data_IF_864151883409
#
_entry.id   IF_864151883409
#
_cell.length_a   1.000
_cell.length_b   1.000
_cell.length_c   1.000
_cell.angle_alpha   90.00
_cell.angle_beta   90.00
_cell.angle_gamma   90.00
#
_symmetry.space_group_name_H-M   'P 1'
#
loop_
_entity.id
_entity.type
_entity.pdbx_description
1 polymer ?
#
# COMPACT_ATOMS: atom_id res chain seq x y z
N UNK A 1 16.27 -13.10 3.07
CA UNK A 1 16.17 -13.63 2.05
C UNK A 1 17.39 -13.44 1.31
N UNK A 2 18.48 -14.32 1.04
CA UNK A 2 19.47 -13.93 -0.04
C UNK A 2 18.70 -13.22 -1.54
N UNK A 3 19.03 -12.02 -1.72
CA UNK A 3 18.63 -11.91 -3.34
C UNK A 3 19.72 -12.50 -3.84
N UNK A 4 18.45 -12.78 -4.84
CA UNK A 4 18.97 -14.04 -6.11
C UNK A 4 19.76 -12.93 -7.27
N UNK A 5 20.26 -13.61 -7.65
CA UNK A 5 21.19 -13.12 -9.29
C UNK A 5 21.14 -14.25 -10.44
N UNK A 6 20.23 -15.21 -10.44
CA UNK A 6 19.48 -15.94 -11.49
C UNK A 6 18.40 -15.72 -11.58
N UNK A 7 18.27 -15.97 -13.20
CA UNK A 7 16.60 -15.69 -13.46
C UNK A 7 15.18 -16.36 -13.08
N UNK A 8 14.58 -16.33 -12.67
CA UNK A 8 13.44 -17.51 -12.49
C UNK A 8 13.06 -18.00 -14.01
N UNK A 9 11.95 -18.71 -14.10
CA UNK A 9 11.64 -19.54 -14.94
C UNK A 9 10.74 -18.52 -15.92
N UNK A 10 10.78 -18.35 -16.98
CA UNK A 10 10.21 -17.67 -17.88
C UNK A 10 9.03 -17.69 -17.98
N UNK A 11 8.42 -18.71 -18.14
CA UNK A 11 6.49 -19.35 -17.56
C UNK A 11 6.32 -18.92 -16.02
N UNK A 12 6.97 -18.77 -15.20
CA UNK A 12 5.84 -18.42 -14.15
C UNK A 12 6.04 -17.14 -13.88
N UNK A 13 7.03 -16.72 -14.51
CA UNK A 13 7.25 -14.80 -14.23
C UNK A 13 6.09 -14.28 -15.51
N UNK A 14 6.17 -15.22 -16.51
CA UNK A 14 5.12 -14.55 -17.74
C UNK A 14 3.57 -14.57 -16.92
N UNK A 15 3.09 -16.07 -16.02
CA UNK A 15 2.18 -16.50 -14.94
C UNK A 15 2.05 -14.97 -13.99
N UNK A 16 2.70 -15.20 -13.33
CA UNK A 16 2.28 -13.70 -12.58
C UNK A 16 2.64 -12.20 -13.36
N UNK A 17 3.23 -12.18 -14.33
CA UNK A 17 2.49 -10.83 -15.41
C UNK A 17 1.19 -11.00 -15.69
N UNK A 18 0.73 -11.85 -16.00
CA UNK A 18 -0.82 -12.19 -16.60
C UNK A 18 -1.77 -11.85 -15.23
N UNK A 19 -1.41 -12.63 -14.46
CA UNK A 19 -1.77 -12.32 -12.72
C UNK A 19 -2.23 -10.86 -12.38
N UNK A 20 -0.84 -10.46 -12.31
CA UNK A 20 -0.83 -8.52 -12.30
C UNK A 20 -1.73 -8.06 -13.33
N UNK A 21 -1.65 -8.25 -14.79
CA UNK A 21 -2.47 -7.39 -15.89
C UNK A 21 -3.85 -7.60 -16.03
N UNK A 22 -4.18 -9.22 -15.45
CA UNK A 22 -5.84 -9.52 -15.98
C UNK A 22 -6.44 -9.77 -14.51
N UNK A 23 -5.88 -9.66 -13.64
CA UNK A 23 -6.22 -10.14 -12.20
C UNK A 23 -6.32 -8.36 -11.05
N UNK A 24 -5.39 -8.65 -10.95
CA UNK A 24 -4.93 -7.48 -9.88
C UNK A 24 -4.76 -6.11 -10.21
N UNK A 25 -4.45 -5.85 -11.19
CA UNK A 25 -4.86 -4.17 -11.37
C UNK A 25 -6.58 -3.93 -11.85
N UNK A 26 -7.22 -4.57 -12.74
CA UNK A 26 -8.50 -4.55 -12.69
C UNK A 26 -9.29 -4.37 -11.57
N UNK A 27 -9.34 -5.47 -10.42
CA UNK A 27 -9.50 -5.52 -9.02
C UNK A 27 -9.62 -4.41 -8.32
N UNK A 28 -8.06 -3.69 -8.90
CA UNK A 28 -7.51 -1.91 -7.86
C UNK A 28 -8.19 -1.30 -8.24
N UNK A 29 -8.12 -1.23 -9.46
CA UNK A 29 -9.34 -0.01 -10.79
C UNK A 29 -10.84 -0.19 -9.58
N UNK A 30 -11.49 -1.32 -9.45
CA UNK A 30 -12.89 -1.46 -9.05
C UNK A 30 -12.98 -1.33 -7.50
N UNK A 31 -12.08 -1.35 -7.38
CA UNK A 31 -11.98 -1.90 -5.61
C UNK A 31 -11.64 0.30 -5.32
N UNK A 32 -10.70 0.52 -6.25
CA UNK A 32 -10.57 1.87 -5.77
C UNK A 32 -12.01 2.99 -5.82
N UNK A 33 -12.70 2.71 -6.56
CA UNK A 33 -13.97 3.23 -7.35
C UNK A 33 -14.78 3.13 -5.81
N UNK A 34 -15.10 2.01 -5.29
CA UNK A 34 -15.25 1.90 -4.23
C UNK A 34 -15.07 2.84 -3.01
N UNK A 35 -13.51 2.27 -2.68
CA UNK A 35 -12.94 2.99 -1.64
C UNK A 35 -13.21 4.74 -1.91
N UNK A 36 -13.19 5.03 -3.05
CA UNK A 36 -13.27 6.51 -2.86
C UNK A 36 -14.58 7.25 -2.61
N UNK A 37 -15.74 6.33 -3.00
CA UNK A 37 -17.39 6.71 -3.07
C UNK A 37 -17.79 6.82 -1.40
N UNK A 38 -16.98 5.85 -0.61
CA UNK A 38 -17.08 5.49 0.44
C UNK A 38 -18.23 3.94 0.32
N UNK A 39 -17.85 3.01 -0.32
CA UNK A 39 -19.05 2.28 -0.79
C UNK A 39 -18.52 0.75 0.20
N UNK A 40 -17.44 0.84 0.26
CA UNK A 40 -16.46 -1.03 0.58
C UNK A 40 -17.62 -1.38 1.35
N UNK A 41 -17.97 -2.82 1.16
CA UNK A 41 -18.61 -3.93 2.04
C UNK A 41 -17.47 -4.56 2.53
N UNK A 42 -17.72 -5.28 3.78
CA UNK A 42 -16.70 -6.17 4.20
C UNK A 42 -16.44 -7.02 3.54
N UNK A 43 -17.06 -8.11 2.32
CA UNK A 43 -17.10 -8.74 1.55
C UNK A 43 -15.41 -8.39 0.01
N UNK A 44 -16.03 -7.21 0.05
CA UNK A 44 -15.17 -6.60 -0.94
C UNK A 44 -13.63 -6.55 -0.29
N UNK A 45 -13.46 -6.01 0.54
CA UNK A 45 -12.10 -5.78 1.89
C UNK A 45 -11.71 -7.22 1.90
N UNK A 46 -12.27 -8.52 2.09
CA UNK A 46 -12.00 -9.70 2.22
C UNK A 46 -11.43 -10.31 0.45
N UNK A 47 -12.44 -9.93 -0.51
CA UNK A 47 -11.88 -10.33 -1.23
C UNK A 47 -10.41 -10.11 -2.15
N UNK A 48 -10.44 -8.06 -1.79
CA UNK A 48 -9.55 -7.58 -2.47
C UNK A 48 -8.20 -8.31 -1.41
N UNK A 49 -8.20 -8.37 -0.50
CA UNK A 49 -7.22 -8.68 0.46
C UNK A 49 -6.53 -10.34 -0.19
N UNK A 50 -7.67 -11.16 -0.30
CA UNK A 50 -7.24 -12.49 -0.94
C UNK A 50 -6.47 -12.25 -2.49
N UNK A 51 -6.83 -11.66 -3.21
CA UNK A 51 -6.43 -10.99 -4.52
C UNK A 51 -4.85 -10.80 -4.28
N UNK A 52 -4.82 -9.83 -3.15
CA UNK A 52 -3.38 -9.22 -2.99
C UNK A 52 -2.25 -9.99 -2.08
N UNK A 53 -3.37 -10.86 -1.39
CA UNK A 53 -2.37 -11.63 -0.63
C UNK A 53 -1.78 -13.13 -1.61
N UNK A 54 -2.65 -13.55 -2.62
CA UNK A 54 -2.77 -14.33 -3.54
C UNK A 54 -1.09 -13.61 -4.65
N UNK A 55 -1.70 -12.38 -5.13
CA UNK A 55 0.01 -11.73 -5.35
C UNK A 55 1.48 -12.35 -4.96
N UNK A 56 1.38 -12.17 -3.40
CA UNK A 56 2.45 -12.51 -2.42
C UNK A 56 2.63 -14.48 -2.74
N UNK A 57 1.89 -15.09 -2.72
CA UNK A 57 1.99 -16.33 -3.15
C UNK A 57 2.78 -16.75 -4.33
N UNK A 58 2.57 -16.31 -5.84
CA UNK A 58 3.01 -16.14 -6.73
C UNK A 58 4.67 -15.93 -6.61
N UNK A 59 4.59 -14.59 -5.79
CA UNK A 59 6.63 -14.03 -5.44
C UNK A 59 6.90 -15.04 -4.81
N UNK A 60 6.61 -15.82 -3.77
CA UNK A 60 6.92 -16.57 -2.72
C UNK A 60 7.28 -17.96 -2.90
N UNK A 61 6.02 -18.46 -4.41
CA UNK A 61 6.41 -19.50 -5.04
C UNK A 61 7.57 -19.38 -6.26
N UNK A 62 8.10 -18.31 -6.91
CA UNK A 62 8.83 -18.13 -7.89
C UNK A 62 10.51 -18.17 -7.14
N UNK A 63 10.38 -17.09 -6.02
CA UNK A 63 11.07 -17.40 -5.49
C UNK A 63 11.62 -18.90 -4.74
N UNK A 64 11.01 -19.29 -4.20
CA UNK A 64 11.07 -20.72 -3.38
C UNK A 64 11.76 -22.15 -4.54
N UNK A 65 11.76 -21.21 -5.85
CA UNK A 65 12.35 -22.23 -7.09
C UNK A 65 14.08 -21.62 -7.11
N UNK A 66 14.17 -20.64 -6.80
CA UNK A 66 15.02 -19.99 -6.72
C UNK A 66 16.03 -20.55 -5.78
N UNK A 67 15.48 -20.17 -4.56
CA UNK A 67 16.23 -20.12 -3.25
C UNK A 67 15.36 -20.83 -2.44
N UNK A 68 15.82 -20.89 -0.99
CA UNK A 68 15.09 -21.15 -0.02
C UNK A 68 14.47 -19.96 0.71
N UNK A 69 12.92 -19.69 0.39
CA UNK A 69 12.30 -18.32 0.73
C UNK A 69 11.37 -18.76 1.52
N UNK A 70 11.30 -18.92 3.21
CA UNK A 70 10.47 -18.57 3.79
C UNK A 70 9.40 -17.58 3.78
N UNK A 71 8.07 -17.86 3.89
CA UNK A 71 6.93 -16.85 3.70
C UNK A 71 7.01 -15.90 4.66
N UNK A 72 7.38 -16.46 5.83
CA UNK A 72 7.57 -15.50 6.86
C UNK A 72 8.21 -14.44 6.56
N UNK A 73 9.54 -14.54 6.49
CA UNK A 73 10.75 -13.71 6.28
C UNK A 73 10.64 -13.73 4.97
N UNK A 74 10.15 -13.51 3.64
CA UNK A 74 9.86 -12.65 2.82
C UNK A 74 8.91 -11.70 3.09
N UNK A 75 7.91 -12.06 3.46
CA UNK A 75 6.79 -10.91 3.75
C UNK A 75 7.51 -9.73 4.95
N UNK A 76 7.85 -10.24 5.84
CA UNK A 76 8.88 -9.26 6.79
C UNK A 76 9.48 -8.91 6.54
N UNK A 77 10.23 -9.18 5.27
CA UNK A 77 11.28 -8.11 3.92
C UNK A 77 10.91 -8.05 2.80
N UNK A 78 9.70 -7.90 2.99
CA UNK A 78 9.17 -6.43 1.86
C UNK A 78 8.60 -5.97 2.60
N UNK A 79 8.26 -5.70 3.98
CA UNK A 79 7.20 -4.46 4.40
C UNK A 79 8.71 -4.07 4.77
N UNK A 80 10.08 -4.32 4.88
CA UNK A 80 11.28 -3.25 5.04
C UNK A 80 11.59 -2.95 4.13
N UNK A 81 11.60 -3.14 3.04
CA UNK A 81 12.08 -2.93 1.47
C UNK A 81 11.41 -2.08 0.86
N UNK A 82 9.86 -2.15 0.88
CA UNK A 82 9.08 -1.34 0.49
C UNK A 82 8.04 -0.48 1.24
N UNK A 83 8.85 -0.03 2.33
CA UNK A 83 8.65 0.27 3.26
C UNK A 83 7.49 2.05 2.97
N UNK A 84 6.25 1.18 2.68
CA UNK A 84 5.54 2.66 2.00
C UNK A 84 5.18 3.47 2.51
N UNK A 85 5.48 5.06 1.53
CA UNK A 85 5.25 6.47 2.12
C UNK A 85 3.54 6.49 2.18
N UNK A 86 3.30 6.70 3.52
CA UNK A 86 1.97 6.89 4.24
C UNK A 86 2.00 5.89 5.68
N UNK A 87 1.57 6.53 6.52
CA UNK A 87 1.38 5.51 7.94
C UNK A 87 2.37 5.02 8.44
N UNK A 88 3.71 6.31 8.76
CA UNK A 88 4.55 6.31 9.72
C UNK A 88 4.68 5.28 10.48
N UNK A 89 3.06 4.90 11.45
CA UNK A 89 2.60 4.38 12.57
C UNK A 89 2.59 2.86 12.31
N UNK A 90 2.30 1.99 10.76
CA UNK A 90 2.54 0.97 10.35
C UNK A 90 3.40 0.44 9.32
N UNK A 91 4.39 -0.23 9.92
CA UNK A 91 5.55 -0.83 9.03
C UNK A 91 5.10 -2.30 8.58
N UNK A 92 4.02 -2.85 9.01
CA UNK A 92 4.31 -4.34 9.28
C UNK A 92 2.92 -4.44 8.14
N UNK A 93 2.14 -3.80 7.12
CA UNK A 93 1.32 -3.50 6.12
C UNK A 93 0.92 -5.18 5.36
N UNK A 94 2.00 -5.74 5.13
CA UNK A 94 2.14 -6.91 4.25
C UNK A 94 2.14 -8.45 5.34
N UNK A 95 2.06 -7.78 6.50
CA UNK A 95 2.33 -8.80 7.27
C UNK A 95 0.38 -9.11 8.07
N UNK A 96 -0.02 -7.90 7.97
CA UNK A 96 -0.81 -7.45 8.47
C UNK A 96 -2.21 -7.95 7.50
N UNK A 97 -1.75 -7.99 6.20
CA UNK A 97 -2.39 -8.51 5.06
C UNK A 97 -2.62 -10.03 4.86
N UNK A 98 -1.53 -10.33 5.27
CA UNK A 98 -1.57 -11.78 5.06
C UNK A 98 -2.18 -12.30 6.61
N UNK A 99 -2.06 -11.71 7.72
CA UNK A 99 -2.50 -12.45 8.94
C UNK A 99 -4.42 -12.20 8.68
N UNK A 100 -4.61 -11.40 7.98
CA UNK A 100 -6.06 -10.88 7.72
C UNK A 100 -6.53 -12.12 6.85
N UNK A 101 -5.69 -12.98 5.89
CA UNK A 101 -5.99 -13.64 4.89
C UNK A 101 -6.08 -14.84 5.62
N UNK A 102 -5.33 -15.28 6.61
CA UNK A 102 -5.35 -15.98 7.03
C UNK A 102 -6.34 -16.60 8.25
N UNK A 103 -6.67 -15.29 8.52
CA UNK A 103 -8.10 -15.46 9.47
C UNK A 103 -8.69 -15.53 8.53
N UNK A 104 -9.05 -15.56 7.52
CA UNK A 104 -10.59 -15.41 6.19
C UNK A 104 -10.43 -16.81 6.08
N UNK A 105 -9.09 -17.81 6.13
CA UNK A 105 -9.09 -18.86 4.90
C UNK A 105 -9.35 -20.08 6.50
N UNK A 106 -8.87 -19.70 7.73
CA UNK A 106 -8.95 -20.36 8.81
C UNK A 106 -10.18 -20.45 10.31
N UNK A 107 -10.31 -21.19 10.69
CA UNK A 107 -11.35 -20.58 12.03
C UNK A 107 -10.49 -19.88 12.96
N UNK A 108 -9.26 -20.20 13.07
CA UNK A 108 -8.40 -19.27 14.15
C UNK A 108 -7.07 -19.00 13.32
N UNK A 109 -6.25 -18.13 14.14
CA UNK A 109 -5.30 -17.29 13.64
C UNK A 109 -3.99 -18.50 13.91
N UNK A 110 -3.11 -18.43 13.44
CA UNK A 110 -2.13 -19.73 13.60
C UNK A 110 -0.91 -18.75 14.76
N UNK A 111 -1.15 -18.49 15.57
CA UNK A 111 -0.37 -17.95 16.50
C UNK A 111 1.14 -17.87 16.76
N UNK A 112 1.73 -18.87 16.27
CA UNK A 112 3.03 -19.08 16.45
C UNK A 112 3.73 -18.54 15.26
N UNK A 113 2.77 -18.17 14.09
CA UNK A 113 3.50 -17.57 12.72
C UNK A 113 3.22 -15.99 13.00
N UNK A 114 2.60 -15.54 13.64
CA UNK A 114 2.23 -13.95 13.57
C UNK A 114 2.24 -13.18 14.92
N UNK A 115 2.99 -14.52 15.90
CA UNK A 115 3.30 -13.45 17.48
C UNK A 115 3.68 -12.18 17.57
N UNK A 116 4.62 -11.94 16.38
CA UNK A 116 4.84 -10.33 16.82
C UNK A 116 3.91 -9.63 16.22
N UNK A 117 2.78 -9.35 15.46
CA UNK A 117 1.48 -9.14 15.67
C UNK A 117 0.76 -9.23 16.53
N UNK A 118 0.85 -10.36 16.89
CA UNK A 118 -0.32 -10.26 18.25
C UNK A 118 0.17 -9.57 19.28
N UNK A 119 1.80 -9.25 19.82
CA UNK A 119 2.06 -8.46 20.50
C UNK A 119 1.66 -7.28 20.35
N UNK A 120 1.70 -6.60 18.87
CA UNK A 120 1.26 -5.48 18.31
C UNK A 120 -0.28 -5.11 18.38
N UNK A 121 -0.94 -5.81 17.93
CA UNK A 121 -2.49 -5.59 17.59
C UNK A 121 -3.25 -6.21 18.74
N UNK A 122 -2.84 -7.18 19.58
CA UNK A 122 -3.30 -8.04 20.21
C UNK A 122 -4.01 -9.44 19.51
N UNK A 123 -5.16 -9.61 20.55
CA UNK A 123 -5.95 -10.71 20.05
C UNK A 123 -6.52 -10.65 18.18
N UNK A 124 -5.66 -10.96 17.51
CA UNK A 124 -6.79 -10.84 15.91
C UNK A 124 -7.53 -11.57 15.61
N UNK A 125 -8.07 -11.43 15.36
CA UNK A 125 -9.76 -12.48 14.66
C UNK A 125 -10.46 -11.92 13.39
N UNK A 126 -11.58 -12.33 12.86
CA UNK A 126 -12.29 -12.16 11.58
C UNK A 126 -12.85 -10.83 12.38
N UNK A 127 -13.43 -10.69 13.24
CA UNK A 127 -13.99 -9.49 14.14
C UNK A 127 -13.09 -8.28 14.12
N UNK A 128 -11.69 -8.61 13.99
CA UNK A 128 -11.06 -7.21 13.65
C UNK A 128 -11.37 -6.46 12.30
N UNK A 129 -12.10 -6.58 11.80
CA UNK A 129 -12.05 -6.07 10.64
C UNK A 129 -14.09 -5.84 10.59
N UNK A 130 -14.52 -4.33 10.60
CA UNK A 130 -15.83 -3.85 10.93
C UNK A 130 -16.19 -3.00 9.88
N UNK A 131 -17.23 -2.73 9.14
CA UNK A 131 -17.89 -2.19 8.30
C UNK A 131 -18.61 -0.54 9.67
N UNK A 132 -17.99 0.23 8.90
CA UNK A 132 -18.73 1.41 9.46
C UNK A 132 -18.83 2.65 8.34
N UNK A 133 -19.78 3.33 7.77
CA UNK A 133 -20.35 4.37 6.80
C UNK A 133 -19.68 3.75 5.68
N UNK A 134 -19.65 2.27 5.02
CA UNK A 134 -18.87 2.09 3.80
C UNK A 134 -17.20 2.13 3.82
N UNK A 135 -16.77 2.51 4.74
CA UNK A 135 -15.64 2.06 5.39
C UNK A 135 -15.08 0.60 6.00
N UNK A 136 -13.86 -0.01 6.04
CA UNK A 136 -13.69 -0.90 6.78
C UNK A 136 -12.74 -0.73 7.96
N UNK A 137 -13.36 -0.71 9.32
CA UNK A 137 -12.09 -0.21 10.45
C UNK A 137 -11.51 -1.62 10.91
N UNK A 138 -9.90 -1.58 10.79
CA UNK A 138 -9.23 -2.45 11.77
C UNK A 138 -9.41 -1.96 12.62
N UNK A 139 -9.68 -2.97 14.09
CA UNK A 139 -10.22 -2.43 15.19
C UNK A 139 -9.60 -3.78 16.28
N UNK A 140 -8.52 -3.26 17.39
CA UNK A 140 -8.12 -3.86 18.05
C UNK A 140 -8.22 -3.39 19.70
N UNK A 141 -7.96 -3.50 20.67
CA UNK A 141 -7.24 -3.11 22.10
C UNK A 141 -7.11 -1.91 21.87
N UNK A 142 -5.79 -1.32 20.94
CA UNK A 142 -4.90 -0.50 20.90
C UNK A 142 -5.07 0.38 19.67
N UNK A 143 -4.95 -0.25 18.61
CA UNK A 143 -5.45 -0.07 17.02
C UNK A 143 -7.03 0.80 16.45
N UNK A 144 -7.04 1.81 15.56
CA UNK A 144 -8.30 1.65 15.18
C UNK A 144 -8.45 2.38 13.85
N UNK A 145 -8.06 2.45 12.48
CA UNK A 145 -8.02 2.98 11.06
C UNK A 145 -8.83 2.50 10.04
N UNK A 146 -8.98 2.79 9.26
CA UNK A 146 -9.43 2.40 7.90
C UNK A 146 -8.43 1.76 7.42
N UNK A 147 -8.54 0.37 7.30
CA UNK A 147 -7.99 -0.78 6.90
C UNK A 147 -7.79 -0.96 5.17
N UNK A 148 -8.49 -0.73 4.57
CA UNK A 148 -8.78 -0.32 3.14
C UNK A 148 -7.97 0.62 2.64
N UNK A 149 -7.81 1.98 3.00
CA UNK A 149 -6.64 2.78 3.02
C UNK A 149 -5.28 2.47 3.59
N UNK A 150 -5.46 2.54 4.11
CA UNK A 150 -4.30 2.09 5.17
C UNK A 150 -3.39 1.29 5.11
N UNK A 151 -3.89 -0.18 4.43
CA UNK A 151 -2.98 -1.15 4.33
C UNK A 151 -3.35 -1.36 3.02
N UNK A 152 -4.39 -1.64 2.22
CA UNK A 152 -4.61 -2.32 1.05
C UNK A 152 -4.31 -1.69 0.09
N UNK A 153 -4.87 -0.27 -0.33
CA UNK A 153 -4.39 0.99 -0.75
C UNK A 153 -2.59 1.13 -1.12
N UNK A 154 -2.07 1.08 -0.08
CA UNK A 154 -0.38 1.22 -0.21
C UNK A 154 0.37 0.03 -1.08
N UNK A 155 -0.66 -1.01 -0.61
CA UNK A 155 -0.09 -2.39 -1.04
C UNK A 155 -0.54 -2.64 -2.28
N UNK A 156 -1.45 -2.46 -3.30
CA UNK A 156 -1.72 -2.31 -4.03
C UNK A 156 -1.27 -1.45 -5.26
N UNK A 157 -0.83 -0.27 -4.90
CA UNK A 157 0.06 0.85 -5.86
C UNK A 157 1.80 -0.05 -5.60
N UNK A 158 2.15 -0.63 -4.84
CA UNK A 158 3.72 -0.64 -4.97
C UNK A 158 3.16 -2.64 -6.41
N UNK A 159 2.12 -3.02 -6.18
CA UNK A 159 2.00 -4.10 -7.48
C UNK A 159 1.69 -3.08 -8.45
N UNK A 160 1.36 -2.20 -8.73
CA UNK A 160 0.75 -1.12 -9.76
C UNK A 160 2.26 -0.68 -10.87
N UNK A 161 3.26 -1.35 -10.16
CA UNK A 161 4.63 -0.63 -10.75
C UNK A 161 5.38 -0.70 -12.65
N UNK A 162 4.15 -1.09 -13.12
CA UNK A 162 4.60 -1.39 -14.38
C UNK A 162 5.68 -2.18 -15.01
N UNK A 163 5.21 -3.70 -14.38
CA UNK A 163 5.90 -5.10 -14.52
C UNK A 163 5.70 -5.22 -16.13
N UNK A 164 6.77 -5.26 -16.65
CA UNK A 164 6.88 -5.83 -18.58
C UNK A 164 7.61 -7.08 -18.77
N UNK A 165 8.87 -7.05 -18.02
CA UNK A 165 9.32 -8.57 -18.42
C UNK A 165 9.54 -9.22 -17.09
N UNK A 166 10.28 -10.63 -17.44
CA UNK A 166 10.85 -11.21 -16.32
C UNK A 166 11.91 -10.56 -15.68
N UNK A 167 12.65 -9.99 -15.92
CA UNK A 167 13.91 -9.65 -15.25
C UNK A 167 13.29 -8.48 -14.36
N UNK A 168 11.91 -7.74 -15.03
CA UNK A 168 11.22 -6.91 -13.87
C UNK A 168 10.85 -7.39 -13.02
N UNK A 169 10.16 -9.23 -12.87
CA UNK A 169 9.61 -9.48 -12.11
C UNK A 169 10.59 -9.87 -10.86
N UNK A 170 11.79 -10.54 -11.76
CA UNK A 170 13.15 -10.71 -10.31
C UNK A 170 13.21 -9.97 -9.87
N UNK A 171 13.45 -8.63 -10.37
CA UNK A 171 13.92 -7.70 -9.83
C UNK A 171 13.18 -7.02 -9.11
N UNK A 172 11.63 -7.35 -9.11
CA UNK A 172 10.20 -6.65 -7.94
C UNK A 172 10.87 -7.57 -6.91
N UNK A 173 10.57 -8.81 -7.06
CA UNK A 173 10.31 -10.15 -5.99
C UNK A 173 11.93 -9.23 -5.31
N UNK A 174 13.30 -9.53 -5.48
CA UNK A 174 14.30 -8.95 -4.83
C UNK A 174 14.44 -7.93 -4.59
N UNK A 175 13.22 -6.65 -4.47
CA UNK A 175 13.26 -5.27 -3.57
C UNK A 175 13.76 -4.34 -4.71
N UNK A 176 14.71 -4.65 -5.79
CA UNK A 176 15.53 -3.82 -6.60
C UNK A 176 14.40 -2.90 -7.58
N UNK A 177 12.94 -3.51 -7.75
CA UNK A 177 12.80 -2.23 -7.97
C UNK A 177 11.24 -2.06 -7.52
N UNK A 178 11.19 -0.40 -6.87
CA UNK A 178 10.23 -0.05 -6.57
C UNK A 178 9.07 0.81 -7.15
N UNK A 179 8.11 0.30 -6.99
CA UNK A 179 7.06 1.03 -8.07
C UNK A 179 7.23 2.18 -7.27
N UNK A 180 6.20 3.30 -8.05
CA UNK A 180 6.39 5.00 -6.82
C UNK A 180 5.68 4.28 -6.14
N UNK A 181 5.97 5.17 -4.92
CA UNK A 181 5.41 5.05 -3.66
C UNK A 181 3.86 5.54 -3.35
N UNK A 182 3.43 5.66 -4.57
CA UNK A 182 2.14 5.95 -4.99
C UNK A 182 1.71 7.97 -4.34
N UNK A 183 3.05 8.25 -3.04
CA UNK A 183 3.06 9.55 -3.09
C UNK A 183 4.33 10.52 -2.83
N UNK A 184 4.38 11.50 -2.98
CA UNK A 184 5.85 12.28 -2.85
C UNK A 184 6.36 12.20 -4.07
N UNK A 185 5.82 12.01 -5.45
CA UNK A 185 6.10 11.72 -6.30
C UNK A 185 5.40 12.75 -7.63
N UNK A 186 5.83 13.44 -8.13
CA UNK A 186 5.51 14.75 -8.77
C UNK A 186 6.38 14.50 -10.06
N UNK A 187 5.61 15.16 -11.37
CA UNK A 187 5.76 14.66 -12.56
C UNK A 187 6.43 16.39 -12.96
N UNK A 188 7.29 17.24 -12.01
CA UNK A 188 7.48 18.36 -12.98
C UNK A 188 8.55 18.85 -13.06
N UNK A 189 8.91 19.46 -14.01
CA UNK A 189 10.61 19.84 -15.15
C UNK A 189 10.83 20.94 -14.10
N UNK A 190 9.58 21.60 -13.10
CA UNK A 190 9.86 22.85 -12.38
C UNK A 190 10.17 23.96 -13.24
N UNK A 191 9.60 24.23 -14.22
CA UNK A 191 9.54 24.96 -15.20
C UNK A 191 8.25 25.93 -14.64
N UNK A 192 8.46 27.69 -15.36
CA UNK A 192 7.38 28.23 -14.40
C UNK A 192 5.98 28.05 -15.54
N UNK A 193 5.67 26.84 -16.42
CA UNK A 193 4.53 26.36 -16.99
C UNK A 193 4.32 25.49 -15.70
N UNK A 194 4.63 24.80 -15.04
CA UNK A 194 4.31 23.56 -14.35
C UNK A 194 3.61 24.45 -12.70
N UNK A 195 3.78 25.73 -12.69
CA UNK A 195 3.38 26.59 -11.58
C UNK A 195 2.07 26.19 -10.84
N UNK A 196 1.41 26.46 -12.03
CA UNK A 196 -0.09 26.09 -11.60
C UNK A 196 -0.60 25.22 -11.27
N UNK A 197 0.46 24.30 -11.69
CA UNK A 197 -0.13 22.88 -11.20
C UNK A 197 0.51 22.44 -10.17
N UNK A 198 1.63 23.06 -9.85
CA UNK A 198 1.97 22.86 -8.21
C UNK A 198 1.19 23.57 -7.16
N UNK A 199 0.93 24.80 -7.61
CA UNK A 199 -0.43 25.21 -6.40
C UNK A 199 -1.19 24.76 -6.44
N UNK A 200 -1.89 23.85 -7.67
CA UNK A 200 -2.88 22.79 -7.73
C UNK A 200 -3.30 21.87 -6.71
N UNK A 201 -1.98 21.24 -6.62
CA UNK A 201 -1.63 19.93 -5.75
C UNK A 201 -1.17 20.55 -4.34
N UNK A 202 -0.38 21.80 -4.19
CA UNK A 202 -0.40 22.37 -2.80
C UNK A 202 -1.37 22.42 -2.25
N UNK A 203 -2.12 23.06 -3.00
CA UNK A 203 -4.04 23.61 -2.36
C UNK A 203 -5.10 22.24 -2.37
N UNK A 204 -4.54 21.06 -2.83
CA UNK A 204 -5.71 20.20 -3.16
C UNK A 204 -4.91 18.64 -2.49
N UNK A 205 -4.13 19.12 -1.47
CA UNK A 205 -3.22 17.94 -1.52
C UNK A 205 -4.16 16.60 -0.95
N UNK A 206 -3.79 15.77 -0.93
CA UNK A 206 -4.44 14.32 -0.51
C UNK A 206 -3.54 13.86 1.07
N UNK A 207 -4.19 12.74 2.00
CA UNK A 207 -3.50 12.49 3.00
C UNK A 207 -2.36 11.43 2.54
N UNK A 208 -1.29 11.70 3.02
CA UNK A 208 -0.32 10.14 2.41
C UNK A 208 -1.08 8.69 3.40
N UNK A 209 -1.48 8.91 4.26
CA UNK A 209 -1.78 8.13 4.93
C UNK A 209 -3.07 7.37 4.49
N UNK A 210 -4.41 8.09 4.44
CA UNK A 210 -5.39 7.69 3.50
C UNK A 210 -6.17 7.88 2.29
N UNK A 211 -5.08 9.15 2.11
CA UNK A 211 -5.62 9.29 0.24
C UNK A 211 -6.68 9.99 0.07
N UNK A 212 -7.18 10.73 1.66
CA UNK A 212 -8.49 11.66 1.32
C UNK A 212 -7.94 13.23 1.36
N UNK A 213 -9.24 13.89 0.84
CA UNK A 213 -8.54 15.10 1.16
C UNK A 213 -8.64 16.19 2.46
N UNK A 214 -7.98 16.98 2.58
CA UNK A 214 -7.55 17.49 4.13
C UNK A 214 -9.46 17.53 4.94
N UNK A 215 -10.05 18.15 4.10
CA UNK A 215 -11.95 18.24 4.53
C UNK A 215 -12.56 16.90 4.87
N UNK A 216 -11.99 15.83 4.27
CA UNK A 216 -12.66 14.67 4.29
C UNK A 216 -11.49 13.76 4.81
N UNK A 217 -10.72 13.86 5.38
CA UNK A 217 -9.15 12.57 6.10
C UNK A 217 -9.95 12.20 7.60
N UNK A 218 -10.20 10.97 7.70
CA UNK A 218 -10.04 10.32 9.17
C UNK A 218 -9.10 10.27 9.56
N UNK A 219 -7.88 10.53 9.22
CA UNK A 219 -6.44 9.74 10.38
C UNK A 219 -6.63 10.70 11.27
N UNK A 220 -7.21 11.99 11.63
CA UNK A 220 -7.46 12.67 13.10
C UNK A 220 -8.05 11.52 14.28
N UNK A 221 -9.00 10.52 13.70
CA UNK A 221 -9.83 9.30 14.74
C UNK A 221 -9.05 8.40 14.65
N UNK A 222 -7.87 8.05 13.81
CA UNK A 222 -7.01 6.62 13.85
C UNK A 222 -6.65 6.66 15.19
N UNK A 223 -6.19 5.42 15.51
CA UNK A 223 -5.40 5.26 16.76
C UNK A 223 -4.24 4.20 16.26
N UNK A 224 -2.88 4.40 16.46
CA UNK A 224 -1.74 3.71 16.41
C UNK A 224 -0.98 3.41 17.74
N UNK A 225 -1.75 2.45 18.68
CA UNK A 225 -0.85 2.30 19.69
C UNK A 225 -1.22 3.68 20.94
N UNK A 226 0.13 3.98 21.16
CA UNK A 226 -0.11 5.16 21.99
C UNK A 226 0.63 6.84 20.85
N UNK A 227 0.46 6.29 19.40
CA UNK A 227 0.16 8.20 18.90
C UNK A 227 -1.78 7.92 18.17
N UNK A 228 -2.00 8.75 17.51
CA UNK A 228 -2.85 9.16 17.16
C UNK A 228 -2.34 9.45 15.46
N UNK A 229 -3.29 9.43 14.54
CA UNK A 229 -2.93 9.56 13.30
C UNK A 229 -3.33 11.46 12.64
N UNK A 230 -2.67 11.84 12.03
CA UNK A 230 -3.01 13.56 11.62
C UNK A 230 -3.12 13.48 10.04
N UNK A 231 -3.59 14.65 9.36
CA UNK A 231 -3.92 14.85 8.37
C UNK A 231 -2.12 15.07 7.69
N UNK A 232 -1.67 13.90 7.39
CA UNK A 232 -0.23 14.06 6.59
C UNK A 232 -0.46 14.41 5.22
N UNK A 233 0.03 15.81 4.62
CA UNK A 233 -0.29 16.03 3.37
C UNK A 233 1.04 15.68 2.21
N UNK A 234 0.24 15.43 1.07
CA UNK A 234 1.49 14.68 -0.33
C UNK A 234 1.32 16.05 -0.92
N UNK A 235 2.36 16.85 -0.54
CA UNK A 235 2.69 17.84 -1.40
C UNK A 235 4.24 17.79 -1.69
N UNK A 236 4.83 18.11 -2.96
CA UNK A 236 5.77 18.36 -3.57
C UNK A 236 6.77 18.99 -2.44
N UNK A 237 8.18 18.39 -1.76
CA UNK A 237 8.84 19.02 -0.88
C UNK A 237 9.78 20.12 -1.42
N UNK A 238 9.37 20.76 -2.61
CA UNK A 238 10.35 21.95 -3.09
C UNK A 238 9.20 23.05 -3.11
N UNK A 239 7.97 22.56 -2.79
CA UNK A 239 6.74 23.69 -2.70
C UNK A 239 7.54 24.61 -2.01
N UNK A 240 6.98 25.89 -2.88
CA UNK A 240 7.46 27.56 -1.66
C UNK A 240 6.54 28.11 -2.39
N UNK A 241 5.52 28.26 -1.56
CA UNK A 241 4.01 29.00 -1.79
C UNK A 241 4.54 30.75 -2.68
N UNK A 242 5.78 31.33 -2.03
CA UNK A 242 5.80 32.33 -2.74
C UNK A 242 6.73 32.31 -4.08
N UNK A 243 7.69 31.41 -4.34
CA UNK A 243 8.38 30.71 -5.32
C UNK A 243 7.24 30.62 -6.72
N UNK A 244 6.00 30.00 -6.20
CA UNK A 244 5.16 29.17 -6.81
C UNK A 244 4.35 30.67 -7.25
N UNK A 245 4.05 31.19 -6.65
CA UNK A 245 2.93 32.48 -6.58
C UNK A 245 3.73 33.57 -7.62
N UNK A 246 5.31 33.82 -7.47
CA UNK A 246 5.89 34.44 -8.43
C UNK A 246 5.95 34.15 -10.00
N UNK A 247 5.78 32.90 -9.92
CA UNK A 247 5.83 32.16 -11.37
C UNK A 247 4.74 32.11 -11.83
N UNK A 248 3.62 32.10 -11.14
CA UNK A 248 1.97 32.10 -11.63
C UNK A 248 1.91 33.87 -12.25
N UNK A 249 2.07 34.77 -11.28
CA UNK A 249 2.09 36.04 -11.37
C UNK A 249 2.36 36.61 -12.33
N UNK A 250 3.60 36.07 -13.07
CA UNK A 250 4.65 36.75 -14.35
C UNK A 250 5.31 38.29 -13.70
N UNK A 251 4.91 38.34 -12.72
CA UNK A 251 6.05 39.65 -11.88
C UNK A 251 7.38 39.25 -11.96
N UNK A 252 7.99 38.69 -13.13
CA UNK A 252 9.41 39.51 -12.78
C UNK A 252 9.82 40.68 -13.56
N UNK A 253 10.77 41.44 -12.55
CA UNK A 253 10.31 42.63 -12.63
C UNK A 253 11.86 42.16 -13.09
#
# INVERSE_FOLDING_TARGET
MEIYNVKSEESDAKYFLSYINDVLIPSSEEFFGLLDDNKVLLHHAFSFNAILAHAIDYMVFIANKVTQANRKDFISQFDNRYHVDGCDHINNKFKLLDAINNLFKHVELEQKRYSDLIEIYGDLTFHSLAPSEGKIFFKSSTYKFDYCRVVMRPIAAIFNCGLKTVNDVDDFINGRICGSTGYGHFDYDYQPHDAIDRMIDGCNSECMDCGEGENDCDCPNFIYGASRGEFSSNTDPNFVLDDVMSNISGTRE
#
